data_IF_001342108522
#
_entry.id   IF_001342108522
#
_cell.length_a   1.000
_cell.length_b   1.000
_cell.length_c   1.000
_cell.angle_alpha   90.00
_cell.angle_beta   90.00
_cell.angle_gamma   90.00
#
_symmetry.space_group_name_H-M   'P 1'
#
loop_
_entity.id
_entity.type
_entity.pdbx_description
1 polymer ?
#
# COMPACT_ATOMS: atom_id res chain seq x y z
N UNK A 1 -18.92 5.68 25.67
CA UNK A 1 -19.39 4.38 24.71
C UNK A 1 -19.48 4.56 23.20
N UNK A 2 -19.59 3.00 22.68
CA UNK A 2 -18.50 2.80 21.67
C UNK A 2 -19.53 2.30 20.49
N UNK A 3 -18.75 2.45 19.27
CA UNK A 3 -19.66 1.72 18.26
C UNK A 3 -20.10 0.19 18.41
N UNK A 4 -21.41 0.42 18.08
CA UNK A 4 -21.95 -1.41 18.53
C UNK A 4 -21.65 -2.54 17.30
N UNK A 5 -20.69 -1.71 16.37
CA UNK A 5 -20.34 -2.47 15.19
C UNK A 5 -18.78 -3.21 15.14
N UNK A 6 -17.97 -1.77 15.29
CA UNK A 6 -16.54 -1.90 15.60
C UNK A 6 -15.93 -1.89 16.95
N UNK A 7 -17.07 -1.99 18.17
CA UNK A 7 -16.38 -1.60 19.44
C UNK A 7 -15.31 -0.49 20.01
N UNK A 8 -14.68 0.24 18.79
CA UNK A 8 -14.00 1.82 18.53
C UNK A 8 -14.86 2.81 19.93
N UNK A 9 -14.31 3.08 21.16
CA UNK A 9 -14.71 3.80 21.45
C UNK A 9 -15.20 5.33 20.32
N UNK A 10 -15.61 6.00 21.00
CA UNK A 10 -16.59 7.17 20.79
C UNK A 10 -15.24 8.56 20.36
N UNK A 11 -14.82 9.18 19.86
CA UNK A 11 -14.18 10.53 19.88
C UNK A 11 -15.23 11.88 20.35
N UNK A 12 -15.02 12.55 20.98
CA UNK A 12 -16.24 13.57 21.77
C UNK A 12 -16.65 14.33 20.55
N UNK A 13 -16.28 14.98 19.44
CA UNK A 13 -15.93 15.33 18.09
C UNK A 13 -16.72 15.00 16.97
N UNK A 14 -16.70 13.08 17.20
CA UNK A 14 -17.15 12.27 16.01
C UNK A 14 -18.89 12.37 15.89
N UNK A 15 -19.30 12.22 15.03
CA UNK A 15 -21.22 12.46 14.46
C UNK A 15 -21.06 10.78 14.62
N UNK A 16 -22.42 10.68 15.60
CA UNK A 16 -22.95 9.54 15.96
C UNK A 16 -24.22 9.06 15.38
N UNK A 17 -24.35 8.36 14.95
CA UNK A 17 -25.04 7.87 13.58
C UNK A 17 -26.01 7.08 14.31
N UNK A 18 -27.29 6.86 14.50
CA UNK A 18 -28.05 5.65 15.42
C UNK A 18 -28.36 4.40 13.79
N UNK A 19 -27.57 3.26 13.74
CA UNK A 19 -27.84 2.54 12.57
C UNK A 19 -28.93 2.37 12.53
N UNK A 20 -29.95 1.67 13.38
CA UNK A 20 -31.29 1.61 13.66
C UNK A 20 -31.67 3.03 14.10
N UNK A 21 -32.74 3.25 13.44
CA UNK A 21 -34.15 4.70 13.63
C UNK A 21 -34.54 4.72 15.04
N UNK A 22 -34.16 5.75 15.77
CA UNK A 22 -34.58 5.47 17.56
C UNK A 22 -34.19 4.70 18.67
N UNK A 23 -32.75 4.12 18.21
CA UNK A 23 -32.48 3.40 19.38
C UNK A 23 -31.42 3.51 19.29
N UNK A 24 -30.35 4.15 20.61
CA UNK A 24 -29.45 4.72 21.26
C UNK A 24 -28.30 3.64 21.36
N UNK A 25 -28.71 2.43 21.32
CA UNK A 25 -27.58 1.32 21.57
C UNK A 25 -26.89 1.08 20.06
N UNK A 26 -27.65 1.26 19.28
CA UNK A 26 -27.03 1.20 18.02
C UNK A 26 -26.51 2.13 17.13
N UNK A 27 -25.46 3.17 18.33
CA UNK A 27 -24.84 3.98 17.72
C UNK A 27 -23.39 3.90 17.07
N UNK A 28 -23.47 3.92 15.48
CA UNK A 28 -22.10 3.62 15.02
C UNK A 28 -21.44 5.00 14.80
N UNK A 29 -19.98 4.96 14.74
CA UNK A 29 -18.92 5.55 14.37
C UNK A 29 -18.97 5.86 12.76
N UNK A 30 -18.25 7.12 12.58
CA UNK A 30 -18.61 7.58 11.13
C UNK A 30 -17.90 6.60 9.98
N UNK A 31 -16.82 5.90 10.36
CA UNK A 31 -16.28 5.26 9.32
C UNK A 31 -17.27 3.63 9.49
N UNK A 32 -17.93 3.56 10.55
CA UNK A 32 -19.03 2.18 10.27
C UNK A 32 -20.41 2.54 9.29
N UNK A 33 -20.62 3.91 9.63
CA UNK A 33 -21.51 4.58 8.35
C UNK A 33 -21.11 4.59 7.10
N UNK A 34 -20.08 5.22 7.08
CA UNK A 34 -19.65 5.07 5.60
C UNK A 34 -19.07 3.97 4.87
N UNK A 35 -18.80 3.21 5.23
CA UNK A 35 -18.76 1.77 4.25
C UNK A 35 -20.22 1.06 4.52
N UNK A 36 -21.43 1.10 5.41
CA UNK A 36 -22.63 0.53 5.11
C UNK A 36 -23.10 1.20 4.36
N UNK A 37 -23.18 3.05 4.37
CA UNK A 37 -23.51 3.53 3.11
C UNK A 37 -23.24 3.26 1.49
N UNK A 38 -21.76 3.10 1.68
CA UNK A 38 -20.91 2.24 0.47
C UNK A 38 -21.30 0.89 -0.19
N UNK A 39 -21.47 0.08 0.85
CA UNK A 39 -22.37 -0.63 0.72
C UNK A 39 -24.02 -0.52 -0.03
N UNK A 40 -24.50 0.07 0.83
CA UNK A 40 -26.22 -0.07 0.12
C UNK A 40 -26.15 1.60 -1.51
N UNK A 41 -25.05 1.53 -1.49
CA UNK A 41 -25.12 2.93 -2.50
C UNK A 41 -24.54 2.11 -3.82
N UNK A 42 -23.24 0.86 -3.90
CA UNK A 42 -22.62 0.93 -4.84
C UNK A 42 -23.47 -0.72 -5.08
N UNK A 43 -23.80 -1.49 -4.37
CA UNK A 43 -24.13 -2.95 -4.33
C UNK A 43 -22.67 -3.40 -4.39
N UNK A 44 -22.85 -4.86 -4.45
CA UNK A 44 -22.04 -6.06 -3.84
C UNK A 44 -20.72 -5.68 -6.08
N UNK A 45 -20.76 -4.94 -6.45
CA UNK A 45 -20.34 -4.56 -7.46
C UNK A 45 -18.61 -4.83 -7.13
N UNK A 46 -18.04 -6.29 -8.00
CA UNK A 46 -17.26 -7.01 -7.45
C UNK A 46 -15.80 -6.50 -8.46
N UNK A 47 -16.13 -5.08 -9.02
CA UNK A 47 -15.38 -3.94 -9.95
C UNK A 47 -14.75 -2.96 -9.12
N UNK A 48 -15.57 -3.34 -8.15
CA UNK A 48 -15.15 -2.15 -7.05
C UNK A 48 -14.11 -2.56 -6.01
N UNK A 49 -12.66 -3.02 -5.62
CA UNK A 49 -12.29 -2.89 -4.47
C UNK A 49 -12.61 -2.44 -3.02
N UNK A 50 -13.51 -1.31 -3.31
CA UNK A 50 -13.80 -0.82 -2.06
C UNK A 50 -15.35 -1.72 -1.09
N UNK A 51 -16.35 -2.11 -2.25
CA UNK A 51 -17.07 -2.69 -1.25
C UNK A 51 -16.86 -3.82 -0.56
N UNK A 52 -16.36 -4.79 -1.74
CA UNK A 52 -15.44 -5.89 -0.89
C UNK A 52 -14.47 -5.91 0.54
N UNK A 53 -14.00 -4.86 0.90
CA UNK A 53 -13.55 -4.47 2.03
C UNK A 53 -14.24 -3.78 2.93
N UNK A 54 -15.52 -3.44 2.62
CA UNK A 54 -16.06 -2.56 3.90
C UNK A 54 -17.07 -3.83 3.78
N UNK A 55 -17.71 -5.21 2.78
CA UNK A 55 -18.20 -6.14 3.17
C UNK A 55 -17.50 -7.02 4.38
N UNK A 56 -15.63 -7.24 3.75
CA UNK A 56 -14.97 -7.85 5.01
C UNK A 56 -14.95 -7.40 6.32
N UNK A 57 -14.78 -6.06 6.52
CA UNK A 57 -14.58 -5.40 7.97
C UNK A 57 -15.73 -5.62 8.64
N UNK A 58 -17.09 -5.57 8.18
CA UNK A 58 -18.67 -5.69 8.83
C UNK A 58 -18.80 -7.27 8.92
N UNK A 59 -18.74 -7.82 7.72
CA UNK A 59 -18.66 -9.45 8.20
C UNK A 59 -18.18 -9.78 9.43
N UNK A 60 -16.31 -9.69 9.62
CA UNK A 60 -15.52 -10.14 10.45
C UNK A 60 -16.20 -9.35 11.91
N UNK A 61 -16.87 -8.21 12.01
CA UNK A 61 -17.08 -7.92 12.98
C UNK A 61 -18.91 -8.44 13.83
N UNK A 62 -18.98 -8.88 12.61
CA UNK A 62 -20.92 -9.97 12.85
C UNK A 62 -20.59 -10.68 14.05
N UNK A 63 -19.27 -11.65 14.22
CA UNK A 63 -19.28 -12.84 15.94
C UNK A 63 -19.35 -11.81 17.03
N UNK A 64 -19.00 -10.19 17.25
CA UNK A 64 -18.34 -9.21 18.12
C UNK A 64 -20.01 -8.73 18.58
N UNK A 65 -20.80 -8.68 17.72
CA UNK A 65 -22.23 -8.26 18.03
C UNK A 65 -23.44 -8.89 18.78
N UNK A 66 -23.24 -8.22 20.23
CA UNK A 66 -24.03 -9.16 21.12
C UNK A 66 -25.98 -8.18 20.68
N UNK A 67 -25.97 -7.46 20.11
CA UNK A 67 -27.35 -7.06 20.02
C UNK A 67 -28.28 -7.43 18.86
N UNK A 68 -29.09 -8.59 18.86
CA UNK A 68 -29.63 -9.20 18.15
C UNK A 68 -30.49 -8.41 16.93
N UNK A 69 -31.31 -6.97 17.21
CA UNK A 69 -31.61 -6.49 16.70
C UNK A 69 -30.49 -5.95 15.61
N UNK A 70 -29.28 -5.13 15.99
CA UNK A 70 -28.12 -4.73 15.17
C UNK A 70 -27.59 -6.00 14.79
N UNK A 71 -26.97 -7.04 14.68
CA UNK A 71 -26.74 -8.28 14.09
C UNK A 71 -28.04 -8.42 12.75
N UNK A 72 -29.21 -8.52 13.29
CA UNK A 72 -30.46 -8.68 11.88
C UNK A 72 -30.32 -7.93 10.73
N UNK A 73 -29.98 -6.60 11.25
CA UNK A 73 -29.98 -5.05 10.18
C UNK A 73 -28.82 -5.51 9.37
N UNK A 74 -27.31 -5.76 10.36
CA UNK A 74 -26.11 -5.87 9.25
C UNK A 74 -26.04 -6.95 8.48
N UNK A 75 -26.84 -8.14 8.63
CA UNK A 75 -26.79 -9.42 8.15
C UNK A 75 -28.40 -8.97 6.75
N UNK A 76 -28.53 -8.08 6.75
CA UNK A 76 -30.05 -7.90 6.04
C UNK A 76 -29.20 -6.78 4.95
N UNK A 77 -28.09 -5.80 5.54
CA UNK A 77 -27.12 -5.47 4.52
C UNK A 77 -26.45 -6.20 4.11
N UNK A 78 -25.54 -7.24 4.62
CA UNK A 78 -24.34 -8.11 4.17
C UNK A 78 -25.61 -8.99 3.49
N UNK A 79 -26.76 -9.76 3.77
CA UNK A 79 -27.41 -10.34 2.93
C UNK A 79 -28.05 -9.91 1.51
N UNK A 80 -27.44 -8.93 1.08
CA UNK A 80 -27.85 -8.36 -0.22
C UNK A 80 -26.87 -8.57 -0.71
N UNK A 81 -25.75 -8.98 -0.05
CA UNK A 81 -24.56 -9.42 -0.94
C UNK A 81 -25.06 -11.43 -1.09
N UNK A 82 -24.97 -11.36 -2.28
CA UNK A 82 -25.07 -12.92 -2.55
C UNK A 82 -24.25 -13.82 -1.63
N UNK A 83 -24.86 -15.24 -1.17
CA UNK A 83 -24.25 -16.32 -0.78
C UNK A 83 -22.89 -16.60 -0.38
N UNK A 84 -22.25 -16.90 0.96
CA UNK A 84 -21.10 -17.97 0.78
C UNK A 84 -20.41 -18.04 -0.91
N UNK A 85 -21.02 -18.25 -1.53
CA UNK A 85 -20.04 -18.86 -2.70
C UNK A 85 -19.75 -17.23 -3.52
N UNK A 86 -20.46 -16.30 -3.49
CA UNK A 86 -19.72 -15.36 -3.62
C UNK A 86 -18.53 -14.92 -3.44
N UNK A 87 -18.87 -14.88 -1.69
CA UNK A 87 -17.81 -14.17 -1.17
C UNK A 87 -16.60 -15.05 -1.18
N UNK A 88 -16.40 -16.46 -1.04
CA UNK A 88 -15.27 -17.08 -1.43
C UNK A 88 -14.94 -17.08 -3.08
N UNK A 89 -15.88 -16.87 -3.85
CA UNK A 89 -15.48 -16.02 -5.58
C UNK A 89 -13.95 -14.84 -5.57
N UNK A 90 -14.53 -13.86 -4.72
CA UNK A 90 -14.01 -12.15 -4.51
C UNK A 90 -13.23 -12.86 -4.19
N UNK A 91 -12.48 -13.18 -2.96
CA UNK A 91 -11.60 -13.64 -2.18
C UNK A 91 -10.21 -15.08 -2.88
N UNK A 92 -10.66 -15.39 -3.83
CA UNK A 92 -9.87 -16.11 -4.67
C UNK A 92 -9.45 -15.25 -6.08
N UNK A 93 -10.57 -14.37 -6.45
CA UNK A 93 -9.82 -13.39 -7.43
C UNK A 93 -8.82 -12.32 -7.03
N UNK A 94 -9.22 -12.06 -5.83
CA UNK A 94 -8.34 -11.21 -5.59
C UNK A 94 -6.87 -11.96 -4.81
N UNK A 95 -6.71 -13.29 -5.08
CA UNK A 95 -5.13 -14.00 -4.30
C UNK A 95 -4.38 -14.20 -5.66
N UNK A 96 -5.52 -14.35 -7.21
CA UNK A 96 -5.20 -14.72 -8.50
C UNK A 96 -4.54 -13.49 -9.00
N UNK A 97 -5.27 -12.41 -8.49
CA UNK A 97 -4.91 -10.47 -8.15
C UNK A 97 -3.35 -10.26 -8.35
N UNK A 98 -3.31 -10.59 -6.66
CA UNK A 98 -2.09 -10.49 -6.11
C UNK A 98 -1.02 -10.85 -7.01
N UNK A 99 -1.28 -12.36 -7.19
CA UNK A 99 0.01 -13.14 -8.10
C UNK A 99 0.01 -12.21 -9.49
N UNK A 100 -0.92 -12.20 -9.99
CA UNK A 100 -0.55 -11.18 -11.54
C UNK A 100 -0.02 -9.93 -11.10
N UNK A 101 -0.43 -9.47 -10.18
CA UNK A 101 0.29 -8.04 -9.90
C UNK A 101 1.68 -7.92 -10.06
N UNK A 102 2.49 -9.27 -9.02
CA UNK A 102 3.39 -9.71 -8.42
C UNK A 102 4.21 -9.75 -9.56
N UNK A 103 3.49 -10.83 -10.37
CA UNK A 103 4.64 -11.72 -11.88
C UNK A 103 4.93 -10.32 -12.44
N UNK A 104 3.73 -9.64 -13.39
CA UNK A 104 3.63 -8.41 -13.79
C UNK A 104 5.08 -7.33 -13.28
N UNK A 105 5.11 -7.62 -12.06
CA UNK A 105 5.50 -6.50 -11.53
C UNK A 105 7.57 -6.67 -11.83
N UNK A 106 7.49 -8.40 -11.44
CA UNK A 106 8.74 -9.03 -12.22
C UNK A 106 9.42 -9.07 -13.18
N UNK A 107 8.29 -8.73 -14.53
CA UNK A 107 8.58 -8.98 -15.68
C UNK A 107 9.30 -7.41 -16.04
N UNK A 108 8.73 -6.53 -15.28
CA UNK A 108 8.66 -5.09 -15.62
C UNK A 108 10.25 -4.81 -15.27
N UNK A 109 10.86 -5.40 -13.30
CA UNK A 109 11.94 -5.55 -13.37
C UNK A 109 12.89 -5.86 -14.34
N UNK A 110 12.50 -7.26 -14.83
CA UNK A 110 12.84 -7.63 -16.29
C UNK A 110 13.62 -7.06 -17.11
N UNK A 111 12.41 -6.32 -17.41
CA UNK A 111 12.36 -5.21 -18.77
C UNK A 111 13.26 -4.21 -18.59
N UNK A 112 13.36 -3.61 -17.23
CA UNK A 112 14.49 -2.61 -17.18
C UNK A 112 15.69 -2.88 -16.78
N UNK A 113 15.96 -4.18 -16.33
CA UNK A 113 16.95 -4.62 -16.49
C UNK A 113 17.74 -4.93 -17.80
N UNK A 114 16.97 -5.48 -19.09
CA UNK A 114 17.55 -5.73 -19.79
C UNK A 114 17.88 -4.64 -20.94
N UNK A 115 17.07 -3.82 -20.66
CA UNK A 115 17.35 -1.88 -21.03
C UNK A 115 18.76 -1.18 -21.01
N UNK A 116 18.58 -1.15 -19.56
CA UNK A 116 20.35 -0.53 -19.07
C UNK A 116 21.47 -1.41 -19.01
N UNK A 117 20.97 -2.86 -19.79
CA UNK A 117 22.43 -3.60 -19.11
C UNK A 117 22.94 -4.34 -20.01
N UNK A 118 22.30 -4.24 -21.65
CA UNK A 118 22.58 -5.01 -23.04
C UNK A 118 23.06 -6.38 -22.36
N UNK A 119 22.15 -7.22 -21.85
CA UNK A 119 22.48 -8.69 -21.82
C UNK A 119 23.65 -9.01 -20.63
N UNK A 120 24.72 -8.29 -20.31
CA UNK A 120 24.75 -8.22 -18.62
C UNK A 120 24.37 -8.92 -17.81
N UNK A 121 24.16 -10.62 -17.86
CA UNK A 121 23.60 -11.11 -16.46
C UNK A 121 24.23 -11.14 -15.48
N UNK A 122 23.88 -9.98 -14.33
CA UNK A 122 24.18 -10.22 -12.64
C UNK A 122 23.56 -9.53 -12.18
N UNK A 123 22.79 -10.24 -11.12
CA UNK A 123 21.54 -9.50 -10.39
C UNK A 123 22.20 -9.04 -8.97
N UNK A 124 21.87 -7.79 -9.43
CA UNK A 124 22.48 -6.36 -8.66
C UNK A 124 22.51 -6.45 -6.86
N UNK A 125 22.17 -7.70 -6.14
CA UNK A 125 22.10 -7.74 -4.98
C UNK A 125 23.04 -7.33 -4.25
N UNK A 126 24.18 -7.08 -4.23
CA UNK A 126 25.38 -6.59 -4.01
C UNK A 126 26.05 -4.89 -3.40
N UNK A 127 25.23 -4.46 -3.97
CA UNK A 127 25.12 -2.92 -3.78
C UNK A 127 24.33 -2.39 -2.49
N UNK A 128 25.19 -1.85 -1.70
CA UNK A 128 24.29 -1.69 0.17
C UNK A 128 23.87 -0.67 -0.49
N UNK A 129 22.79 -0.38 0.63
CA UNK A 129 22.07 1.09 0.12
C UNK A 129 21.49 1.49 1.79
N UNK A 130 22.15 2.76 2.03
CA UNK A 130 21.54 3.12 3.08
C UNK A 130 20.94 4.94 3.22
N UNK A 131 20.42 5.48 3.99
CA UNK A 131 20.03 6.40 3.85
C UNK A 131 20.94 7.29 5.03
N UNK A 132 21.57 6.82 5.98
CA UNK A 132 22.90 7.36 6.85
C UNK A 132 24.13 7.82 5.74
N UNK A 133 25.07 8.60 5.85
CA UNK A 133 26.00 9.00 5.61
C UNK A 133 27.23 7.86 5.68
N UNK A 134 27.09 7.26 6.39
CA UNK A 134 28.48 6.08 6.93
C UNK A 134 28.23 4.67 7.06
N UNK A 135 28.67 3.90 6.73
CA UNK A 135 28.31 2.52 7.55
C UNK A 135 29.17 2.10 8.31
N UNK A 136 28.64 1.29 9.23
CA UNK A 136 29.41 0.97 10.53
C UNK A 136 30.08 -0.20 9.93
N UNK A 137 31.52 -0.82 10.24
CA UNK A 137 32.51 -1.42 10.24
C UNK A 137 32.71 -1.69 8.74
N UNK A 138 32.65 -0.66 7.92
CA UNK A 138 33.21 -0.02 6.16
C UNK A 138 33.72 0.98 6.81
N UNK A 139 34.86 0.74 5.97
CA UNK A 139 35.87 2.04 5.03
C UNK A 139 35.22 2.89 4.14
N UNK A 140 35.65 3.99 3.74
CA UNK A 140 34.71 4.35 2.41
C UNK A 140 36.29 4.61 1.49
N UNK A 141 36.29 3.77 0.67
CA UNK A 141 37.70 4.18 -0.17
C UNK A 141 37.41 5.23 -0.99
N UNK A 142 36.58 5.23 -1.73
CA UNK A 142 36.19 6.53 -2.29
C UNK A 142 34.95 6.79 -2.75
N UNK A 143 34.43 8.22 -2.90
CA UNK A 143 33.31 8.81 -3.40
C UNK A 143 33.34 9.23 -5.00
N UNK A 144 32.07 8.55 -5.55
CA UNK A 144 32.70 8.20 -6.83
C UNK A 144 31.83 9.51 -7.85
N UNK A 145 30.41 9.60 -7.26
CA UNK A 145 29.34 9.91 -7.92
C UNK A 145 27.96 10.35 -7.18
N UNK A 146 26.92 11.45 -7.61
CA UNK A 146 26.19 11.56 -6.92
C UNK A 146 24.73 10.67 -7.96
N UNK A 147 24.56 9.52 -7.53
CA UNK A 147 23.35 8.83 -8.76
C UNK A 147 22.15 9.49 -8.08
N UNK A 148 21.33 9.10 -9.02
CA UNK A 148 19.34 9.91 -8.92
C UNK A 148 19.09 9.01 -10.07
N UNK A 149 17.74 8.38 -9.73
CA UNK A 149 16.70 7.60 -10.72
C UNK A 149 15.64 7.95 -10.12
N UNK A 150 14.02 8.20 -10.86
CA UNK A 150 13.05 8.36 -10.84
C UNK A 150 12.19 7.49 -11.68
N UNK A 151 11.15 7.10 -11.30
CA UNK A 151 10.11 6.15 -11.84
C UNK A 151 8.51 6.83 -11.36
N UNK A 152 8.38 6.80 -12.47
CA UNK A 152 6.40 7.24 -12.56
C UNK A 152 5.55 6.16 -12.78
N UNK A 153 4.60 6.45 -12.11
CA UNK A 153 3.72 5.32 -12.61
C UNK A 153 2.31 6.01 -12.36
N UNK A 154 1.34 5.33 -12.98
CA UNK A 154 0.13 5.94 -13.29
C UNK A 154 -0.93 4.94 -12.13
N UNK A 155 -1.40 5.80 -10.91
CA UNK A 155 -2.34 5.06 -10.20
C UNK A 155 -3.46 4.66 -11.09
N UNK A 156 -4.16 5.06 -11.91
CA UNK A 156 -5.45 4.93 -13.00
C UNK A 156 -6.49 4.71 -12.09
N UNK A 157 -7.81 4.57 -12.15
CA UNK A 157 -9.51 4.88 -11.64
C UNK A 157 -9.34 5.49 -10.33
N UNK A 158 -8.12 4.61 -9.18
CA UNK A 158 -8.07 4.76 -8.36
C UNK A 158 -8.00 6.55 -7.71
N UNK A 159 -7.51 7.81 -9.28
CA UNK A 159 -7.87 9.07 -9.11
C UNK A 159 -9.06 9.95 -8.87
N UNK A 160 -9.72 9.01 -8.97
CA UNK A 160 -11.14 9.99 -9.23
C UNK A 160 -11.98 9.95 -7.83
N UNK A 161 -10.99 9.34 -6.42
CA UNK A 161 -11.61 9.29 -4.93
C UNK A 161 -10.25 10.72 -4.12
N UNK A 162 -10.03 11.15 -5.28
CA UNK A 162 -9.19 12.18 -4.58
C UNK A 162 -9.62 13.73 -4.22
N UNK A 163 -10.41 13.64 -3.53
CA UNK A 163 -11.02 14.98 -2.41
C UNK A 163 -11.60 14.58 -0.98
N UNK A 164 -11.06 13.58 -0.47
CA UNK A 164 -11.62 13.35 0.71
C UNK A 164 -10.17 12.38 1.86
N UNK A 165 -8.87 12.92 1.53
CA UNK A 165 -7.54 12.29 2.27
C UNK A 165 -7.67 13.52 3.58
N UNK A 166 -8.41 13.36 4.53
CA UNK A 166 -8.55 14.06 5.45
C UNK A 166 -8.79 13.60 7.08
N UNK A 167 -9.39 11.68 6.77
CA UNK A 167 -9.27 11.17 7.91
C UNK A 167 -8.94 9.93 7.58
N UNK A 168 -7.41 9.64 7.31
CA UNK A 168 -6.75 8.43 7.16
C UNK A 168 -6.22 7.98 8.26
N UNK A 169 -6.98 7.60 9.15
CA UNK A 169 -6.48 6.76 10.82
C UNK A 169 -6.81 5.27 9.99
N UNK A 170 -5.35 5.38 9.91
CA UNK A 170 -4.67 3.68 10.25
C UNK A 170 -5.38 2.30 9.24
N UNK A 171 -6.18 2.60 8.37
CA UNK A 171 -6.19 1.26 7.31
C UNK A 171 -5.82 1.27 6.28
N UNK A 172 -4.80 0.86 5.34
CA UNK A 172 -4.14 0.33 4.37
C UNK A 172 -4.67 0.31 3.18
N UNK A 173 -4.49 1.36 2.77
CA UNK A 173 -5.56 1.21 1.25
C UNK A 173 -4.04 1.02 -0.01
N UNK A 174 -4.72 -0.18 0.16
CA UNK A 174 -4.03 -1.39 -0.18
C UNK A 174 -3.67 -1.22 -1.32
N UNK A 175 -4.58 -0.54 -2.87
CA UNK A 175 -3.82 -0.48 -4.00
C UNK A 175 -2.97 1.22 -4.50
N UNK A 176 -3.48 1.93 -3.61
CA UNK A 176 -2.22 2.99 -4.01
C UNK A 176 -1.02 2.70 -3.18
N UNK A 177 -1.10 2.18 -1.89
CA UNK A 177 0.15 1.64 -1.30
C UNK A 177 1.00 0.50 -2.25
N UNK A 178 0.30 -0.12 -2.72
CA UNK A 178 0.62 -1.36 -3.51
C UNK A 178 1.68 -0.69 -4.63
N UNK A 179 1.16 0.62 -5.40
CA UNK A 179 1.24 1.06 -6.69
C UNK A 179 2.59 2.26 -6.48
N UNK A 180 2.55 2.55 -5.12
CA UNK A 180 3.37 3.67 -4.24
C UNK A 180 4.56 2.10 -3.68
N UNK A 181 4.76 1.44 -2.97
CA UNK A 181 5.97 0.51 -2.65
C UNK A 181 6.32 -0.08 -4.33
N UNK A 182 5.64 -0.19 -5.41
CA UNK A 182 5.81 -1.23 -6.72
C UNK A 182 6.98 0.54 -7.11
N UNK A 183 6.70 1.61 -6.91
CA UNK A 183 7.21 2.80 -7.61
C UNK A 183 9.09 2.82 -6.65
N UNK A 184 8.46 3.10 -5.75
CA UNK A 184 9.58 3.30 -4.63
C UNK A 184 10.86 1.93 -5.14
N UNK A 185 10.11 0.75 -5.03
CA UNK A 185 11.19 -0.33 -4.96
C UNK A 185 11.50 -0.31 -6.89
N UNK A 186 11.35 0.26 -7.78
CA UNK A 186 11.94 0.31 -8.89
C UNK A 186 12.31 1.45 -9.17
N UNK A 187 12.52 2.85 -8.01
CA UNK A 187 13.16 3.84 -7.90
C UNK A 187 14.95 3.58 -7.64
N UNK A 188 14.59 2.86 -6.34
CA UNK A 188 15.73 2.03 -6.14
C UNK A 188 16.83 1.02 -6.51
N UNK A 189 16.03 0.35 -7.07
CA UNK A 189 16.57 -0.47 -7.80
C UNK A 189 17.14 0.09 -9.21
N UNK A 190 16.62 0.68 -9.93
CA UNK A 190 17.15 1.91 -10.80
C UNK A 190 18.86 2.82 -10.32
N UNK A 191 18.38 3.06 -9.14
CA UNK A 191 19.54 3.81 -8.24
C UNK A 191 20.72 2.77 -8.12
N UNK A 192 20.77 1.65 -7.90
CA UNK A 192 21.60 0.46 -7.28
C UNK A 192 22.05 -0.23 -8.76
N UNK A 193 21.03 0.13 -9.75
CA UNK A 193 21.85 -0.46 -11.06
C UNK A 193 22.69 0.70 -11.89
N UNK A 194 22.91 1.98 -11.74
CA UNK A 194 23.55 2.99 -11.78
C UNK A 194 25.08 3.01 -11.03
N UNK A 195 24.62 2.49 -9.71
CA UNK A 195 25.92 2.80 -8.64
C UNK A 195 26.44 1.44 -9.28
N UNK A 196 26.36 0.27 -9.72
CA UNK A 196 26.84 -0.75 -10.26
C UNK A 196 27.16 -0.42 -11.54
N UNK A 197 26.74 0.28 -12.31
CA UNK A 197 27.49 0.82 -13.52
C UNK A 197 29.08 1.52 -13.30
N UNK A 198 28.60 2.22 -12.15
CA UNK A 198 30.14 2.98 -11.90
C UNK A 198 31.02 2.16 -10.85
N UNK A 199 30.81 0.99 -11.19
CA UNK A 199 31.63 0.32 -10.48
C UNK A 199 31.57 -0.19 -8.69
N UNK A 200 30.39 0.83 -8.28
CA UNK A 200 29.93 1.33 -7.00
C UNK A 200 29.68 -0.31 -6.62
N UNK A 201 30.49 -0.45 -4.76
CA UNK A 201 29.34 -1.23 -4.10
C UNK A 201 28.40 -0.70 -3.16
N UNK A 202 28.37 0.59 -2.77
CA UNK A 202 27.61 0.81 -1.79
C UNK A 202 26.65 2.36 -2.58
N UNK A 203 25.59 2.83 -2.18
CA UNK A 203 24.93 4.39 -2.05
C UNK A 203 24.31 4.57 -0.73
N UNK A 204 25.19 5.97 -0.57
CA UNK A 204 25.09 6.28 1.18
C UNK A 204 24.18 7.70 0.95
N UNK A 205 23.45 8.09 1.66
CA UNK A 205 22.54 9.12 1.78
C UNK A 205 21.32 9.00 1.25
N UNK A 206 21.29 8.30 0.97
CA UNK A 206 19.70 7.92 0.11
C UNK A 206 18.31 8.95 0.71
N UNK A 207 17.73 9.37 0.01
CA UNK A 207 16.89 10.20 0.06
C UNK A 207 15.78 9.96 -1.08
N UNK A 208 14.55 10.04 -0.97
CA UNK A 208 13.15 9.33 -1.49
C UNK A 208 12.35 10.65 -1.23
N UNK A 209 12.21 11.14 -2.29
CA UNK A 209 10.86 12.38 -2.47
C UNK A 209 9.64 11.41 -2.99
N UNK A 210 8.56 11.65 -3.09
CA UNK A 210 7.35 11.05 -3.58
C UNK A 210 6.75 12.09 -3.85
N UNK A 211 6.40 12.59 -5.49
CA UNK A 211 5.30 13.90 -5.92
C UNK A 211 4.18 13.08 -6.78
N UNK A 212 3.57 13.97 -6.65
CA UNK A 212 2.19 13.58 -7.78
C UNK A 212 2.61 14.09 -8.73
N UNK A 213 2.38 13.60 -10.25
CA UNK A 213 1.96 14.61 -11.44
C UNK A 213 0.91 14.36 -12.16
N UNK A 214 0.35 15.43 -11.68
CA UNK A 214 -0.96 15.93 -12.06
C UNK A 214 -2.40 15.08 -10.98
N UNK A 215 -3.47 13.91 -10.88
CA UNK A 215 -4.42 13.61 -10.86
C UNK A 215 -4.05 12.32 -10.38
N UNK A 216 -3.35 11.52 -11.48
CA UNK A 216 -3.36 10.22 -11.13
C UNK A 216 -1.61 9.58 -11.62
N UNK A 217 -0.70 10.45 -11.26
CA UNK A 217 0.59 9.67 -12.09
C UNK A 217 1.19 10.03 -9.95
N UNK A 218 2.21 8.67 -9.73
CA UNK A 218 2.65 8.80 -8.46
C UNK A 218 4.05 9.17 -9.18
N UNK A 219 5.34 10.16 -9.14
CA UNK A 219 6.80 9.95 -9.36
C UNK A 219 7.50 9.74 -8.00
N UNK A 220 8.17 8.70 -8.20
CA UNK A 220 9.29 8.41 -7.22
C UNK A 220 10.51 8.72 -8.04
N UNK A 221 11.02 9.99 -6.99
CA UNK A 221 12.92 10.31 -7.19
C UNK A 221 13.52 10.00 -6.18
N UNK A 222 14.85 9.15 -6.21
CA UNK A 222 15.76 9.01 -5.07
C UNK A 222 16.93 9.06 -5.69
N UNK A 223 17.82 9.75 -4.98
CA UNK A 223 18.68 10.46 -4.63
C UNK A 223 19.90 9.65 -4.02
N UNK A 224 21.20 9.85 -4.34
CA UNK A 224 22.04 9.10 -2.73
C UNK A 224 23.79 9.35 -3.46
N UNK A 225 24.58 8.99 -3.02
CA UNK A 225 26.19 9.16 -3.43
C UNK A 225 26.56 7.65 -3.43
N UNK A 226 26.84 7.25 -4.80
CA UNK A 226 27.89 6.25 -5.05
C UNK A 226 28.99 5.89 -4.70
N UNK A 227 29.20 4.94 -3.62
CA UNK A 227 30.83 4.94 -3.17
C UNK A 227 31.33 3.30 -3.41
N UNK A 228 32.89 3.29 -3.27
CA UNK A 228 33.30 2.18 -3.36
C UNK A 228 33.68 2.13 -1.38
N UNK A 229 33.15 1.17 -0.90
CA UNK A 229 33.43 0.77 0.44
C UNK A 229 33.95 -0.28 0.65
N UNK A 230 34.99 -0.77 1.84
CA UNK A 230 35.99 -1.97 2.36
C UNK A 230 35.20 -2.39 3.59
N UNK A 231 34.78 -3.61 3.87
CA UNK A 231 35.16 -4.26 5.13
C UNK A 231 36.30 -4.14 5.93
N UNK A 232 35.75 -3.55 7.30
CA UNK A 232 36.64 -3.76 8.39
C UNK A 232 37.17 -4.60 8.89
N UNK A 233 37.89 -5.59 8.62
CA UNK A 233 37.88 -6.70 9.21
C UNK A 233 39.17 -6.44 10.51
N UNK A 234 38.52 -6.89 11.44
CA UNK A 234 39.03 -6.64 12.78
C UNK A 234 40.30 -7.73 13.16
N UNK A 235 41.25 -7.46 12.93
CA UNK A 235 42.58 -8.51 13.09
C UNK A 235 42.55 -8.12 14.86
N UNK A 236 41.79 -9.28 15.45
CA UNK A 236 42.11 -9.47 16.84
C UNK A 236 43.72 -9.73 17.49
#
# INVERSE_FOLDING_TARGET
>A
MNCCICKKEFIESEKKVNFIPNNDESKICENCYNRISYLKQYGGDAKNNISERSYEFLHNKRDEINNPEVLNRLDEILGLYSDEETYNRMKQEKVEQQQRDRSEFQRELEKQHKQMFNGAGAVYYDVLMSTTHFLEGYEIDEYVDIVNSEYIIGTGIFSEWGASFSDLFGTQATGYQGKLSKAKQMALYILKAKAHQLKCNAVLGIDIDISTIGNNMIMVSSNGTAVRAKKITKTE
#
